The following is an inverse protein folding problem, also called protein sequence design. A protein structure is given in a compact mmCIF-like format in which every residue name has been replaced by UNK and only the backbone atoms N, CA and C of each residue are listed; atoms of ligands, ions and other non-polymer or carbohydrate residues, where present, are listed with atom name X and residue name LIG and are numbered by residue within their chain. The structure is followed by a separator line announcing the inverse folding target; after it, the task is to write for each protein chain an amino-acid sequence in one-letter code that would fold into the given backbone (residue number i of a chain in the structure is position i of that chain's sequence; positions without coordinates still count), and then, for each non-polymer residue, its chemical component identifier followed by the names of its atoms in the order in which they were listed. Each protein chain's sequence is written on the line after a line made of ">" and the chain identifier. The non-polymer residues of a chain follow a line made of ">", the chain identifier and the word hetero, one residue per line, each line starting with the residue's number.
data_IF_293242082156
#
_entry.id   IF_293242082156
#
_cell.length_a   1.000
_cell.length_b   1.000
_cell.length_c   1.000
_cell.angle_alpha   90.00
_cell.angle_beta   90.00
_cell.angle_gamma   90.00
#
_symmetry.space_group_name_H-M   'P 1'
#
loop_
_entity.id
_entity.type
_entity.pdbx_description
1 polymer ?
#
# COMPACT_ATOMS: atom_id res chain seq x y z
N UNK A 1 8.36 -3.69 10.14
CA UNK A 1 8.12 -4.19 8.18
C UNK A 1 8.79 -3.25 7.16
N UNK A 2 8.46 -3.20 5.89
CA UNK A 2 8.76 -3.15 5.42
C UNK A 2 9.51 -1.67 5.21
N UNK A 3 10.75 -1.25 6.06
CA UNK A 3 10.96 -0.64 6.13
C UNK A 3 11.11 1.15 5.19
N UNK A 4 11.57 0.66 4.07
CA UNK A 4 12.27 1.66 2.79
C UNK A 4 11.12 1.52 1.70
N UNK A 5 10.06 1.46 2.07
CA UNK A 5 8.17 1.59 1.69
C UNK A 5 7.75 3.43 1.41
N UNK A 6 7.66 3.89 0.86
CA UNK A 6 7.30 5.12 0.63
C UNK A 6 5.67 5.84 1.46
N UNK A 7 5.08 4.81 0.97
CA UNK A 7 3.58 4.71 1.60
C UNK A 7 3.55 4.37 2.85
N UNK A 8 4.57 3.67 3.48
CA UNK A 8 4.13 3.02 4.86
C UNK A 8 4.70 4.40 5.86
N UNK A 9 5.92 4.90 5.32
CA UNK A 9 6.74 6.42 5.71
C UNK A 9 5.73 7.32 5.73
N UNK A 10 4.58 7.62 4.55
CA UNK A 10 3.61 8.46 4.67
C UNK A 10 2.62 8.11 5.11
N UNK A 11 2.20 6.81 5.58
CA UNK A 11 1.10 6.27 5.96
C UNK A 11 -0.46 7.13 6.16
N UNK A 12 -0.07 8.15 7.18
CA UNK A 12 -1.07 9.27 7.72
C UNK A 12 -1.35 10.32 6.04
N UNK A 13 -0.85 10.32 5.28
CA UNK A 13 -1.17 10.94 4.25
C UNK A 13 -2.07 10.31 2.99
N UNK A 14 -1.40 9.00 2.86
CA UNK A 14 -2.10 8.04 1.90
C UNK A 14 -3.53 8.25 2.57
N UNK A 15 -3.82 7.72 4.32
CA UNK A 15 -5.03 7.53 4.55
C UNK A 15 -5.60 9.20 4.33
N UNK A 16 -5.43 10.26 4.66
CA UNK A 16 -5.80 11.17 4.64
C UNK A 16 -6.46 11.83 3.14
N UNK A 17 -5.81 10.81 2.32
CA UNK A 17 -6.68 11.11 0.83
C UNK A 17 -8.07 10.56 0.52
N UNK A 18 -8.31 9.40 1.53
CA UNK A 18 -9.50 9.21 1.26
C UNK A 18 -10.15 8.41 0.07
N UNK A 19 -11.13 7.24 0.21
CA UNK A 19 -11.18 6.18 -0.35
C UNK A 19 -10.92 4.86 -0.03
N UNK A 20 -11.01 3.72 -1.17
CA UNK A 20 -10.63 2.77 -0.71
C UNK A 20 -8.84 2.30 -0.82
N UNK A 21 -8.15 1.69 -0.55
CA UNK A 21 -6.87 1.60 -0.47
C UNK A 21 -5.86 1.61 -1.46
N UNK A 22 -6.13 1.20 -3.01
CA UNK A 22 -5.90 1.27 -4.23
C UNK A 22 -6.23 2.57 -4.87
N UNK A 23 -7.40 3.68 -4.66
CA UNK A 23 -7.76 4.94 -4.80
C UNK A 23 -6.64 5.70 -3.84
N UNK A 24 -6.27 5.65 -2.87
CA UNK A 24 -5.64 6.10 -1.88
C UNK A 24 -3.81 6.10 -2.61
N UNK A 25 -3.59 5.36 -2.73
CA UNK A 25 -2.21 4.91 -3.56
C UNK A 25 -2.23 5.35 -4.88
N UNK A 26 -3.14 5.42 -5.70
CA UNK A 26 -3.22 5.99 -7.32
C UNK A 26 -3.33 7.94 -6.81
N UNK A 27 -3.76 8.39 -5.95
CA UNK A 27 -3.91 9.85 -5.47
C UNK A 27 -2.66 10.26 -5.17
N UNK A 28 -1.86 9.08 -4.06
CA UNK A 28 -0.55 9.82 -3.14
C UNK A 28 0.35 9.59 -4.99
N UNK A 29 0.36 8.31 -5.83
CA UNK A 29 1.23 7.91 -6.58
C UNK A 29 1.10 9.67 -8.03
N UNK A 30 -0.04 10.33 -8.17
CA UNK A 30 -0.71 11.47 -8.94
C UNK A 30 -0.09 12.68 -8.01
N UNK A 31 -0.28 12.86 -6.86
CA UNK A 31 0.13 13.70 -6.41
C UNK A 31 1.49 14.28 -6.23
N UNK A 32 2.41 13.05 -6.03
CA UNK A 32 3.77 13.19 -5.49
C UNK A 32 4.44 12.88 -7.76
N UNK A 33 3.82 12.84 -8.32
CA UNK A 33 4.01 12.38 -9.71
C UNK A 33 5.12 11.30 -9.50
N UNK A 34 4.64 9.90 -8.76
CA UNK A 34 5.55 8.73 -8.77
C UNK A 34 4.36 7.82 -9.68
N UNK A 35 5.53 6.75 -10.37
CA UNK A 35 4.68 5.88 -11.19
C UNK A 35 4.58 4.85 -10.45
N UNK A 36 4.22 4.03 -11.09
CA UNK A 36 2.97 2.82 -10.75
C UNK A 36 4.28 1.80 -10.45
N UNK A 37 4.61 1.78 -8.66
CA UNK A 37 4.98 0.84 -8.26
C UNK A 37 4.16 -0.79 -7.30
N UNK A 38 4.41 -1.73 -8.33
CA UNK A 38 3.04 -2.87 -7.93
C UNK A 38 4.08 -3.45 -6.85
N UNK A 39 4.92 -3.42 -6.52
CA UNK A 39 5.59 -4.01 -5.25
C UNK A 39 5.70 -3.51 -4.00
N UNK A 40 5.74 -2.10 -4.32
CA UNK A 40 5.98 -0.82 -3.06
C UNK A 40 4.51 -0.94 -2.60
N UNK A 41 3.17 -1.21 -3.02
CA UNK A 41 2.15 -0.99 -3.05
C UNK A 41 1.72 -1.84 -2.20
N UNK A 42 1.69 -3.54 -2.65
CA UNK A 42 1.83 -4.75 -2.29
C UNK A 42 2.19 -4.72 -1.09
N UNK A 43 3.16 -4.67 -0.63
CA UNK A 43 4.24 -4.17 1.06
C UNK A 43 3.31 -3.46 1.16
N UNK A 44 2.38 -2.31 1.24
CA UNK A 44 1.93 -1.41 1.50
C UNK A 44 0.75 -2.27 2.18
N UNK A 45 -0.28 -2.45 1.27
CA UNK A 45 -1.59 -3.22 1.66
C UNK A 45 -0.70 -4.50 2.77
N UNK A 46 0.27 -4.99 3.00
CA UNK A 46 0.56 -6.37 3.50
C UNK A 46 0.86 -5.49 5.07
N UNK A 47 1.74 -4.56 5.54
CA UNK A 47 1.85 -3.79 6.55
C UNK A 47 0.21 -3.58 6.62
N UNK A 48 -0.38 -3.01 5.94
CA UNK A 48 -1.73 -2.51 6.53
C UNK A 48 -2.78 -3.42 6.81
N UNK A 49 -2.77 -4.99 6.14
CA UNK A 49 -3.12 -5.68 7.03
C UNK A 49 -3.08 -6.42 7.82
N UNK A 50 -1.89 -6.13 8.11
CA UNK A 50 -1.33 -6.58 9.77
C UNK A 50 -1.61 -5.63 10.69
N UNK A 51 -1.38 -4.42 10.43
CA UNK A 51 -1.56 -3.50 11.84
C UNK A 51 -3.24 -3.11 12.06
N UNK A 52 -4.21 -3.41 10.83
CA UNK A 52 -5.97 -3.56 11.29
C UNK A 52 -6.12 -4.94 11.47
N UNK A 53 -4.98 -6.25 11.25
CA UNK A 53 -5.90 -7.37 11.55
C UNK A 53 -7.41 -7.99 10.40
N UNK A 54 -6.92 -7.27 9.46
CA UNK A 54 -7.75 -7.36 7.94
C UNK A 54 -6.63 -7.66 6.91
N UNK A 55 -6.74 -9.33 6.93
CA UNK A 55 -5.85 -9.93 5.45
C UNK A 55 -6.05 -9.93 4.29
N UNK A 56 -7.69 -9.47 3.95
CA UNK A 56 -8.14 -9.91 2.76
C UNK A 56 -7.49 -8.40 2.14
N UNK A 57 -6.99 -7.15 2.61
CA UNK A 57 -6.66 -6.20 1.81
C UNK A 57 -5.56 -6.61 0.79
N UNK A 58 -5.00 -7.31 1.23
CA UNK A 58 -3.98 -8.46 0.04
C UNK A 58 -4.52 -9.25 -0.80
N UNK A 59 -4.38 -9.31 -2.16
CA UNK A 59 -4.91 -10.12 -3.22
C UNK A 59 -4.05 -11.32 -2.65
N UNK A 60 -4.42 -12.70 -3.74
CA UNK A 60 -3.84 -14.02 -3.98
C UNK A 60 -2.02 -13.12 -4.83
N UNK A 61 -2.65 -12.30 -6.32
CA UNK A 61 -1.32 -12.37 -6.99
C UNK A 61 -0.43 -11.35 -5.70
N UNK A 62 -0.54 -10.08 -5.10
CA UNK A 62 -0.40 -9.71 -4.30
C UNK A 62 0.61 -10.42 -2.93
N UNK A 63 0.04 -11.57 -2.47
CA UNK A 63 0.69 -12.49 -1.58
C UNK A 63 1.81 -13.51 -2.40
N UNK A 64 1.41 -13.44 -3.89
CA UNK A 64 2.22 -14.76 -4.82
C UNK A 64 3.35 -13.90 -4.66
N UNK A 65 3.29 -12.66 -5.40
CA UNK A 65 4.18 -11.64 -5.37
C UNK A 65 5.26 -11.02 -4.10
N UNK A 66 4.71 -11.07 -2.78
CA UNK A 66 4.94 -11.15 -1.45
C UNK A 66 6.47 -12.50 -1.11
N UNK A 67 5.91 -13.53 -2.28
CA UNK A 67 6.56 -15.04 -1.00
C UNK A 67 5.24 -15.55 -0.12
N UNK A 68 4.42 -14.68 0.33
CA UNK A 68 3.32 -15.35 1.18
C UNK A 68 2.74 -16.18 1.21
#
# INVERSE_FOLDING_TARGET
>A
MYKNNIYIQNHEEVKAMGGDINVCLDKYDNAHGLKHDALARAQYKHWRAVETGVPELVSVDERRMLGL
#
